data_IF_747623079977
#
_entry.id   IF_747623079977
#
_cell.length_a   1.000
_cell.length_b   1.000
_cell.length_c   1.000
_cell.angle_alpha   90.00
_cell.angle_beta   90.00
_cell.angle_gamma   90.00
#
_symmetry.space_group_name_H-M   'P 1'
#
loop_
_entity.id
_entity.type
_entity.pdbx_description
1 polymer ?
#
# COMPACT_ATOMS: atom_id res chain seq x y z
N UNK A 1 42.17 -37.40 16.35
CA UNK A 1 41.15 -38.77 15.68
C UNK A 1 40.37 -38.90 15.89
N UNK A 2 39.29 -39.37 14.70
CA UNK A 2 38.67 -38.77 14.02
C UNK A 2 36.72 -39.28 15.08
N UNK A 3 35.65 -38.84 15.29
CA UNK A 3 34.68 -39.17 15.47
C UNK A 3 33.59 -40.20 15.33
N UNK A 4 33.55 -41.73 15.48
CA UNK A 4 33.03 -42.53 14.78
C UNK A 4 32.44 -43.59 16.18
N UNK A 5 31.40 -43.46 16.55
CA UNK A 5 30.34 -44.51 17.09
C UNK A 5 29.09 -44.34 17.96
N UNK A 6 28.27 -44.03 17.59
CA UNK A 6 26.85 -44.27 18.21
C UNK A 6 25.77 -43.91 19.22
N UNK A 7 25.03 -43.55 19.31
CA UNK A 7 23.97 -43.74 19.52
C UNK A 7 22.41 -43.15 18.20
N UNK A 8 21.19 -43.78 17.90
CA UNK A 8 20.51 -42.66 16.85
C UNK A 8 19.23 -42.10 17.96
N UNK A 9 19.32 -40.96 17.37
CA UNK A 9 17.78 -40.47 18.32
C UNK A 9 16.89 -40.43 17.11
N UNK A 10 15.39 -40.84 17.82
CA UNK A 10 14.49 -40.93 16.77
C UNK A 10 13.87 -40.22 15.43
N UNK A 11 13.77 -40.78 14.68
CA UNK A 11 13.67 -40.33 12.90
C UNK A 11 12.66 -39.54 12.70
N UNK A 12 12.51 -38.08 12.42
CA UNK A 12 11.63 -37.05 12.62
C UNK A 12 10.81 -37.40 10.81
N UNK A 13 9.64 -37.74 10.57
CA UNK A 13 8.64 -37.96 9.49
C UNK A 13 9.50 -37.25 8.13
N UNK A 14 9.85 -37.56 7.27
CA UNK A 14 10.07 -36.16 6.34
C UNK A 14 8.95 -35.06 5.74
N UNK A 15 8.72 -34.25 6.16
CA UNK A 15 8.16 -33.26 5.58
C UNK A 15 8.42 -32.53 4.67
N UNK A 16 8.56 -33.31 3.25
CA UNK A 16 8.51 -32.77 2.12
C UNK A 16 7.99 -31.56 1.56
N UNK A 17 8.59 -30.91 0.54
CA UNK A 17 8.14 -29.21 0.28
C UNK A 17 6.65 -29.39 0.30
N UNK A 18 6.38 -28.61 1.68
CA UNK A 18 4.76 -28.15 1.25
C UNK A 18 4.37 -27.10 0.39
N UNK A 19 3.81 -27.51 -1.04
CA UNK A 19 3.24 -26.59 -1.70
C UNK A 19 2.74 -25.29 -1.07
N UNK A 20 3.39 -24.01 -0.22
CA UNK A 20 2.81 -23.03 -0.61
C UNK A 20 1.51 -22.64 -1.54
N UNK A 21 0.34 -22.43 -1.56
CA UNK A 21 -0.68 -22.12 -2.81
C UNK A 21 -0.18 -20.79 -2.99
N UNK A 22 0.42 -20.50 -4.28
CA UNK A 22 0.78 -18.86 -5.02
C UNK A 22 -0.42 -18.50 -4.32
N UNK A 23 -0.21 -17.01 -3.77
CA UNK A 23 -1.24 -16.06 -3.35
C UNK A 23 -1.34 -14.51 -4.13
N UNK A 24 -0.41 -14.84 -4.96
CA UNK A 24 -0.06 -13.53 -5.51
C UNK A 24 -1.29 -13.59 -6.94
N UNK A 25 -1.75 -14.29 -6.09
CA UNK A 25 -3.65 -14.05 -7.12
C UNK A 25 -4.62 -14.33 -6.19
N UNK A 26 -4.73 -13.27 -5.11
CA UNK A 26 -6.39 -12.44 -4.52
C UNK A 26 -7.21 -12.04 -5.59
N UNK A 27 -8.19 -12.82 -5.42
CA UNK A 27 -9.16 -12.72 -6.70
C UNK A 27 -9.94 -11.56 -6.97
N UNK A 28 -9.20 -10.58 -7.01
CA UNK A 28 -9.91 -8.68 -7.31
C UNK A 28 -10.07 -8.89 -8.28
N UNK A 29 -11.02 -9.55 -9.61
CA UNK A 29 -11.38 -8.96 -11.11
C UNK A 29 -10.42 -9.97 -11.93
N UNK A 30 -10.85 -10.76 -11.98
CA UNK A 30 -10.23 -11.64 -13.38
C UNK A 30 -10.83 -11.05 -14.77
N UNK A 31 -10.17 -10.44 -15.17
CA UNK A 31 -10.97 -9.89 -16.59
C UNK A 31 -10.80 -11.24 -17.64
N UNK A 32 -11.91 -12.06 -17.81
CA UNK A 32 -11.87 -12.79 -18.79
C UNK A 32 -12.45 -12.30 -20.34
N UNK A 33 -11.29 -11.98 -21.03
CA UNK A 33 -11.97 -12.21 -22.63
C UNK A 33 -12.52 -13.43 -23.05
N UNK A 34 -13.63 -13.26 -23.64
CA UNK A 34 -14.05 -14.11 -24.64
C UNK A 34 -13.73 -14.40 -25.75
N UNK A 35 -12.94 -15.79 -25.91
CA UNK A 35 -13.00 -15.68 -27.41
C UNK A 35 -13.41 -15.65 -28.91
N UNK A 36 -13.05 -15.08 -29.78
CA UNK A 36 -13.55 -14.37 -31.14
C UNK A 36 -15.02 -15.45 -31.50
N UNK A 37 -15.96 -15.68 -31.33
CA UNK A 37 -16.65 -16.70 -31.97
C UNK A 37 -16.58 -16.56 -33.57
N UNK A 38 -16.18 -17.72 -34.26
CA UNK A 38 -16.23 -17.56 -35.53
C UNK A 38 -17.54 -17.91 -36.39
N UNK A 39 -17.94 -16.96 -37.07
CA UNK A 39 -18.42 -16.78 -38.20
C UNK A 39 -19.73 -16.44 -38.20
N UNK A 40 -19.79 -14.99 -38.32
CA UNK A 40 -20.93 -14.27 -39.42
C UNK A 40 -21.10 -13.50 -40.34
N UNK A 41 -21.27 -13.54 -41.58
CA UNK A 41 -21.04 -12.36 -42.50
C UNK A 41 -22.30 -11.49 -42.54
N UNK A 42 -22.17 -10.07 -42.81
CA UNK A 42 -23.56 -9.35 -43.16
C UNK A 42 -23.29 -7.69 -42.88
N UNK A 43 -22.33 -7.03 -43.47
CA UNK A 43 -22.58 -5.48 -43.85
C UNK A 43 -23.42 -4.58 -43.30
N UNK A 44 -23.04 -3.47 -43.37
CA UNK A 44 -22.09 -2.37 -43.20
C UNK A 44 -21.93 -1.15 -42.31
N UNK A 45 -20.81 -0.37 -42.55
CA UNK A 45 -20.57 0.62 -41.25
C UNK A 45 -21.25 1.69 -41.75
N UNK A 46 -21.97 2.87 -40.89
CA UNK A 46 -22.31 4.21 -41.02
C UNK A 46 -21.72 4.54 -39.63
N UNK A 47 -20.89 5.79 -39.98
CA UNK A 47 -20.41 6.64 -39.15
C UNK A 47 -20.60 8.26 -39.07
N UNK A 48 -21.32 8.17 -38.10
CA UNK A 48 -21.63 9.58 -37.42
C UNK A 48 -22.81 9.67 -36.11
N UNK A 49 -21.65 9.63 -35.36
CA UNK A 49 -22.30 10.89 -33.99
C UNK A 49 -21.31 10.61 -32.60
N UNK A 50 -20.77 11.64 -32.05
CA UNK A 50 -19.51 11.28 -31.15
C UNK A 50 -20.05 12.06 -29.81
N UNK A 51 -20.37 10.83 -28.66
CA UNK A 51 -20.69 11.33 -27.57
C UNK A 51 -20.31 10.24 -26.41
N UNK A 52 -18.96 9.79 -25.91
CA UNK A 52 -18.73 8.67 -25.26
C UNK A 52 -19.19 8.74 -24.31
N UNK A 53 -19.71 9.04 -23.03
CA UNK A 53 -20.00 9.17 -21.72
C UNK A 53 -20.57 7.68 -21.07
N UNK A 54 -20.47 6.70 -21.17
CA UNK A 54 -20.80 5.33 -20.82
C UNK A 54 -19.99 4.33 -20.71
N UNK A 55 -19.75 3.87 -19.52
CA UNK A 55 -19.21 2.38 -18.81
C UNK A 55 -19.67 1.84 -17.47
N UNK A 56 -20.34 2.67 -16.66
CA UNK A 56 -20.69 2.30 -15.75
C UNK A 56 -22.43 1.06 -15.41
N UNK A 57 -22.32 0.04 -15.15
CA UNK A 57 -23.29 -0.52 -14.92
C UNK A 57 -23.98 -2.09 -15.92
N UNK A 58 -23.08 -2.98 -16.15
CA UNK A 58 -23.85 -4.19 -15.89
C UNK A 58 -23.53 -5.30 -14.96
N UNK A 59 -24.37 -6.36 -14.55
CA UNK A 59 -24.39 -7.47 -14.05
C UNK A 59 -24.53 -7.45 -11.97
N UNK A 60 -26.20 -6.80 -11.67
CA UNK A 60 -26.59 -8.27 -10.92
C UNK A 60 -26.71 -9.17 -11.44
N UNK A 61 -27.09 -10.36 -10.74
CA UNK A 61 -27.36 -11.45 -11.26
C UNK A 61 -26.29 -12.70 -11.52
N UNK A 62 -26.03 -13.31 -10.61
CA UNK A 62 -26.32 -14.55 -10.67
C UNK A 62 -25.17 -15.57 -9.71
N UNK A 63 -25.12 -16.04 -8.75
CA UNK A 63 -24.58 -17.46 -7.98
C UNK A 63 -25.80 -17.82 -6.57
N UNK A 64 -25.21 -19.01 -6.37
CA UNK A 64 -27.27 -19.11 -5.46
C UNK A 64 -27.81 -19.02 -4.11
N UNK A 65 -28.38 -19.15 -3.55
CA UNK A 65 -28.52 -18.87 -2.34
C UNK A 65 -29.68 -20.56 -2.46
N UNK A 66 -28.78 -21.25 -1.43
CA UNK A 66 -29.57 -22.50 -1.11
C UNK A 66 -30.04 -22.43 0.45
N UNK A 67 -30.79 -22.36 0.70
CA UNK A 67 -31.55 -22.70 2.48
C UNK A 67 -32.76 -21.94 2.42
N UNK A 68 -33.72 -22.88 1.73
CA UNK A 68 -35.28 -22.28 1.64
C UNK A 68 -35.90 -22.16 2.96
N UNK A 69 -37.22 -20.82 3.33
CA UNK A 69 -37.79 -20.61 3.70
C UNK A 69 -38.58 -19.98 3.53
N UNK A 70 -40.56 -20.68 3.07
CA UNK A 70 -41.46 -19.88 2.44
C UNK A 70 -42.03 -18.93 3.90
N UNK A 71 -42.46 -17.72 3.03
CA UNK A 71 -43.33 -17.61 4.00
C UNK A 71 -43.91 -15.82 3.29
N UNK A 72 -45.01 -15.97 2.77
CA UNK A 72 -45.36 -14.19 2.36
C UNK A 72 -46.02 -13.71 3.37
N UNK A 73 -45.74 -12.35 3.38
CA UNK A 73 -47.07 -11.19 4.34
C UNK A 73 -48.66 -11.40 3.52
N UNK A 74 -49.15 -11.20 4.89
CA UNK A 74 -50.31 -11.24 5.01
C UNK A 74 -51.09 -10.00 3.82
N UNK A 75 -52.21 -10.76 3.41
CA UNK A 75 -53.86 -9.91 2.88
C UNK A 75 -55.04 -10.81 3.25
N UNK A 76 -55.52 -10.03 3.68
CA UNK A 76 -56.56 -10.83 4.45
C UNK A 76 -58.11 -11.27 3.19
N UNK A 77 -58.75 -12.06 3.98
CA UNK A 77 -60.53 -12.38 3.81
C UNK A 77 -60.79 -13.60 4.08
N UNK A 78 -61.72 -14.01 4.75
CA UNK A 78 -63.05 -14.55 4.33
C UNK A 78 -62.90 -15.93 5.10
N UNK A 79 -63.79 -15.95 6.33
CA UNK A 79 -64.80 -17.51 7.08
C UNK A 79 -64.19 -18.43 7.40
N UNK A 80 -64.99 -18.97 8.73
CA UNK A 80 -65.56 -20.69 9.20
C UNK A 80 -64.47 -20.33 10.36
N UNK A 81 -64.62 -20.57 11.50
CA UNK A 81 -65.71 -22.08 12.22
C UNK A 81 -64.74 -23.12 11.92
N UNK A 82 -64.67 -24.30 13.49
CA UNK A 82 -64.76 -24.02 14.95
C UNK A 82 -63.70 -24.69 15.69
N UNK A 83 -63.82 -24.92 16.86
CA UNK A 83 -63.38 -26.15 17.69
C UNK A 83 -61.89 -25.64 18.13
N UNK A 84 -61.92 -25.95 19.23
CA UNK A 84 -60.56 -26.24 20.11
C UNK A 84 -61.02 -26.95 21.43
N UNK A 85 -60.40 -27.13 22.25
CA UNK A 85 -59.37 -27.27 23.01
C UNK A 85 -58.26 -28.61 23.80
N UNK A 86 -57.88 -28.64 24.62
CA UNK A 86 -57.08 -29.42 26.22
C UNK A 86 -55.72 -29.73 25.25
N UNK A 87 -54.76 -29.84 25.71
CA UNK A 87 -54.09 -29.46 27.57
C UNK A 87 -53.41 -31.46 27.41
N UNK A 88 -52.70 -31.31 28.25
CA UNK A 88 -51.79 -32.17 29.25
C UNK A 88 -50.38 -31.74 29.42
N UNK A 89 -49.82 -32.14 30.61
CA UNK A 89 -48.50 -32.09 31.23
C UNK A 89 -47.76 -33.29 31.26
N UNK A 90 -46.47 -33.20 31.27
CA UNK A 90 -45.40 -34.24 32.33
C UNK A 90 -44.35 -33.90 31.79
N UNK A 91 -43.07 -33.29 33.11
CA UNK A 91 -42.90 -33.65 34.48
C UNK A 91 -42.16 -34.91 34.85
N UNK A 92 -40.62 -34.79 35.57
CA UNK A 92 -39.94 -35.78 36.00
C UNK A 92 -38.27 -35.79 34.88
N UNK A 93 -37.49 -35.15 35.81
CA UNK A 93 -36.65 -35.18 36.51
C UNK A 93 -35.29 -36.29 36.35
N UNK A 94 -34.16 -36.24 37.32
CA UNK A 94 -33.63 -35.35 37.83
C UNK A 94 -31.97 -36.11 38.14
N UNK A 95 -30.80 -35.10 38.83
CA UNK A 95 -29.52 -35.53 38.87
C UNK A 95 -28.36 -35.42 37.89
N UNK A 96 -26.99 -35.46 38.21
CA UNK A 96 -26.34 -34.11 39.09
C UNK A 96 -25.04 -34.52 38.62
N UNK A 97 -23.89 -33.62 39.17
CA UNK A 97 -23.74 -32.79 39.74
C UNK A 97 -22.73 -31.39 40.03
N UNK A 98 -22.35 -30.74 40.60
CA UNK A 98 -20.91 -29.53 40.08
C UNK A 98 -19.63 -29.75 41.27
N UNK A 99 -18.96 -29.04 41.57
CA UNK A 99 -19.31 -27.39 41.82
C UNK A 99 -18.04 -26.88 41.40
N UNK A 100 -17.85 -25.43 41.77
CA UNK A 100 -16.39 -24.58 41.74
C UNK A 100 -16.98 -23.22 41.25
N UNK A 101 -17.11 -22.65 42.43
CA UNK A 101 -17.27 -20.96 42.70
C UNK A 101 -16.18 -19.97 42.45
N UNK A 102 -16.37 -18.65 42.24
CA UNK A 102 -15.37 -17.87 42.77
C UNK A 102 -16.45 -16.25 42.41
N UNK A 103 -16.28 -15.44 43.48
CA UNK A 103 -17.33 -14.49 42.80
C UNK A 103 -16.57 -13.10 42.79
N UNK A 104 -16.85 -12.12 42.10
CA UNK A 104 -16.75 -10.47 41.78
C UNK A 104 -16.75 -9.87 43.57
N UNK A 105 -16.19 -8.96 43.72
CA UNK A 105 -16.12 -8.25 44.04
C UNK A 105 -15.83 -6.86 43.82
N UNK A 106 -16.75 -5.68 44.06
CA UNK A 106 -16.60 -4.17 43.66
C UNK A 106 -16.35 -3.53 44.81
N UNK A 107 -15.12 -2.69 45.27
CA UNK A 107 -15.24 -1.60 45.96
C UNK A 107 -15.80 -0.59 45.80
N UNK A 108 -16.56 0.09 46.79
CA UNK A 108 -17.07 1.15 46.87
C UNK A 108 -16.85 1.92 47.89
N UNK A 109 -16.26 2.94 48.54
CA UNK A 109 -16.69 3.87 49.61
C UNK A 109 -16.97 5.67 49.29
N UNK A 110 -17.46 6.19 49.60
CA UNK A 110 -18.14 6.03 50.53
C UNK A 110 -18.20 8.06 51.41
N UNK A 111 -19.33 8.16 52.36
CA UNK A 111 -19.28 9.21 52.73
C UNK A 111 -18.93 10.73 51.90
N UNK A 112 -19.89 11.79 52.51
CA UNK A 112 -20.99 12.34 52.77
C UNK A 112 -21.80 13.42 52.57
N UNK A 113 -22.79 14.13 52.53
CA UNK A 113 -22.69 15.56 52.87
C UNK A 113 -23.75 16.34 51.80
N UNK A 114 -24.98 16.40 52.24
CA UNK A 114 -25.86 17.84 52.05
C UNK A 114 -25.26 18.93 52.36
N UNK A 115 -25.93 20.15 52.79
CA UNK A 115 -27.36 21.00 52.11
C UNK A 115 -26.80 22.63 52.68
N UNK A 116 -27.84 22.96 51.90
CA UNK A 116 -29.21 23.24 51.03
C UNK A 116 -29.55 24.42 50.13
N UNK A 117 -30.46 24.63 49.15
CA UNK A 117 -30.82 25.57 48.27
C UNK A 117 -31.93 26.20 48.68
N UNK A 118 -31.95 27.58 48.85
CA UNK A 118 -32.88 28.76 48.73
C UNK A 118 -32.59 30.22 48.68
N UNK A 119 -33.04 30.96 47.78
CA UNK A 119 -33.56 32.20 47.62
C UNK A 119 -32.69 33.89 46.85
N UNK A 120 -32.74 34.52 46.45
CA UNK A 120 -32.16 35.63 46.63
C UNK A 120 -32.87 36.42 46.69
N UNK A 121 -32.67 37.87 46.99
CA UNK A 121 -33.17 39.15 46.42
C UNK A 121 -32.13 39.78 45.37
N UNK A 122 -32.48 40.76 44.69
CA UNK A 122 -31.82 42.36 44.91
C UNK A 122 -31.04 42.66 43.39
N UNK A 123 -31.61 43.39 42.44
CA UNK A 123 -31.13 44.15 41.60
C UNK A 123 -31.67 45.94 41.94
N UNK A 124 -30.70 46.91 41.86
CA UNK A 124 -30.80 48.03 40.78
C UNK A 124 -29.28 48.74 40.80
N UNK A 125 -29.07 49.48 39.81
CA UNK A 125 -27.96 50.01 39.49
C UNK A 125 -27.59 51.32 39.64
N UNK A 126 -26.07 52.10 39.64
CA UNK A 126 -25.85 53.33 39.80
C UNK A 126 -24.33 53.54 38.59
N UNK A 127 -24.32 54.39 38.14
CA UNK A 127 -23.38 55.16 36.67
C UNK A 127 -22.39 55.24 37.17
N UNK A 128 -21.29 55.80 36.33
CA UNK A 128 -19.68 55.15 35.84
C UNK A 128 -18.97 56.15 37.10
N UNK A 129 -17.38 54.91 36.86
CA UNK A 129 -16.21 55.72 36.86
C UNK A 129 -15.49 55.93 35.81
N UNK A 130 -14.48 56.88 36.03
CA UNK A 130 -13.52 57.23 35.09
C UNK A 130 -12.24 56.41 35.06
N UNK A 131 -11.26 56.20 33.67
CA UNK A 131 -10.08 55.53 33.94
C UNK A 131 -8.89 56.30 34.86
N UNK A 132 -8.05 55.61 35.18
CA UNK A 132 -7.06 55.28 36.44
C UNK A 132 -5.81 55.06 36.05
N UNK A 133 -4.68 55.69 36.26
CA UNK A 133 -3.78 55.98 35.37
C UNK A 133 -2.69 55.21 34.38
N UNK A 134 -1.60 55.27 33.42
CA UNK A 134 -1.24 55.07 32.70
C UNK A 134 -0.12 54.81 34.02
N UNK A 135 0.68 53.29 33.68
CA UNK A 135 1.25 52.50 34.12
C UNK A 135 2.55 53.10 33.49
N UNK A 136 3.57 53.58 33.31
CA UNK A 136 4.64 54.07 32.73
C UNK A 136 5.62 52.37 32.95
N UNK A 137 5.14 51.64 31.84
CA UNK A 137 6.46 50.81 31.63
C UNK A 137 7.62 51.42 30.90
N UNK A 138 8.92 51.13 32.02
CA UNK A 138 10.24 51.39 31.84
C UNK A 138 10.62 50.82 30.17
N UNK A 139 11.57 51.55 29.77
CA UNK A 139 12.47 50.94 28.51
C UNK A 139 12.04 49.02 27.93
N UNK A 140 11.35 49.02 27.71
CA UNK A 140 11.15 46.86 27.26
C UNK A 140 11.95 46.60 26.24
N UNK A 141 13.66 46.52 25.92
CA UNK A 141 14.31 46.16 24.66
C UNK A 141 13.36 45.70 24.06
N UNK A 142 13.48 45.99 22.74
CA UNK A 142 12.46 45.30 21.27
C UNK A 142 13.16 44.39 21.50
N UNK A 143 12.65 42.91 21.18
CA UNK A 143 13.59 41.98 20.60
C UNK A 143 13.67 41.77 19.51
N UNK A 144 14.72 41.29 19.14
CA UNK A 144 15.50 41.80 18.07
C UNK A 144 14.88 41.31 16.45
N UNK A 145 14.17 42.35 16.15
CA UNK A 145 13.46 42.14 14.72
C UNK A 145 14.56 41.43 13.86
N UNK A 146 13.75 40.36 13.65
CA UNK A 146 15.09 39.19 12.50
C UNK A 146 14.93 39.93 11.51
N UNK A 147 15.35 40.33 10.42
CA UNK A 147 15.27 40.84 9.23
C UNK A 147 14.75 39.25 8.48
N UNK A 148 13.71 39.14 7.96
CA UNK A 148 13.12 38.34 7.16
C UNK A 148 14.31 37.93 6.21
N UNK A 149 15.32 37.01 6.38
CA UNK A 149 16.59 36.74 4.47
C UNK A 149 15.19 37.18 3.40
N UNK A 150 15.66 37.03 2.12
CA UNK A 150 14.55 36.69 1.24
C UNK A 150 14.09 35.42 0.76
N UNK A 151 12.59 36.27 0.17
CA UNK A 151 12.21 34.89 0.44
C UNK A 151 12.03 34.01 -0.11
N UNK A 152 11.66 32.56 0.78
CA UNK A 152 12.21 31.48 0.22
C UNK A 152 11.78 31.11 -1.08
N UNK A 153 12.70 30.17 -2.00
CA UNK A 153 12.22 30.18 -3.30
C UNK A 153 10.71 29.34 -3.54
N UNK A 154 9.95 29.43 -4.95
CA UNK A 154 8.90 28.84 -5.37
C UNK A 154 8.68 27.77 -4.75
N UNK A 155 7.76 27.48 -4.11
CA UNK A 155 7.25 25.48 -3.80
C UNK A 155 7.09 24.67 -4.93
N UNK A 156 7.16 25.13 -6.09
CA UNK A 156 7.31 24.46 -7.27
C UNK A 156 7.92 23.51 -7.34
N UNK A 157 7.23 22.17 -7.19
CA UNK A 157 8.24 20.50 -6.64
C UNK A 157 8.90 20.72 -5.32
N UNK A 158 9.04 19.15 -4.73
CA UNK A 158 9.32 19.07 -3.53
C UNK A 158 10.76 18.38 -4.06
N UNK A 159 11.53 19.62 -3.97
CA UNK A 159 13.17 19.46 -4.35
C UNK A 159 13.89 19.17 -3.37
N UNK A 160 13.98 17.92 -2.91
CA UNK A 160 15.07 17.44 -1.72
C UNK A 160 16.51 18.16 -2.37
N UNK A 161 17.25 18.90 -1.65
CA UNK A 161 18.39 19.52 -2.02
C UNK A 161 19.66 18.58 -2.39
N UNK A 162 19.46 17.43 -3.32
CA UNK A 162 20.64 16.76 -2.98
C UNK A 162 21.60 18.15 -4.19
N UNK A 163 23.22 17.67 -3.88
CA UNK A 163 23.77 18.25 -5.07
C UNK A 163 24.02 18.65 -6.74
N UNK A 164 23.50 19.39 -6.88
CA UNK A 164 23.46 19.33 -8.41
C UNK A 164 24.81 19.48 -9.08
N UNK A 165 25.13 19.08 -10.46
CA UNK A 165 25.95 18.81 -11.17
C UNK A 165 26.65 20.22 -10.87
N UNK A 166 28.14 20.13 -11.04
CA UNK A 166 28.96 21.43 -11.03
C UNK A 166 28.94 21.65 -12.44
N UNK A 167 29.00 23.51 -13.24
CA UNK A 167 28.77 23.90 -14.02
C UNK A 167 29.31 22.83 -15.04
N UNK A 168 29.03 22.28 -16.33
CA UNK A 168 29.43 21.35 -16.93
C UNK A 168 29.84 20.17 -16.73
N UNK A 169 29.80 19.79 -16.20
CA UNK A 169 29.86 18.48 -15.22
C UNK A 169 28.82 17.51 -15.51
N UNK A 170 28.86 16.51 -16.22
CA UNK A 170 27.76 15.99 -16.48
C UNK A 170 27.34 14.84 -15.42
N UNK A 171 25.96 14.97 -15.19
CA UNK A 171 25.11 14.21 -13.91
C UNK A 171 25.53 12.72 -14.15
N UNK A 172 25.74 12.16 -12.63
CA UNK A 172 26.29 10.63 -12.92
C UNK A 172 25.17 9.61 -13.10
N UNK A 173 25.62 8.71 -13.53
CA UNK A 173 24.70 7.30 -13.92
C UNK A 173 23.48 7.27 -13.33
N UNK A 174 22.44 6.97 -13.95
CA UNK A 174 21.16 6.42 -13.23
C UNK A 174 20.75 5.08 -13.38
N UNK A 175 20.50 4.26 -12.32
CA UNK A 175 19.88 3.07 -11.70
C UNK A 175 18.96 2.62 -11.34
N UNK A 176 18.60 1.81 -11.80
CA UNK A 176 16.70 1.36 -11.05
C UNK A 176 16.93 0.15 -10.40
N UNK A 177 16.10 -0.28 -9.12
CA UNK A 177 15.95 -1.24 -8.42
C UNK A 177 14.80 -1.50 -8.52
N UNK A 178 14.13 -3.30 -8.92
CA UNK A 178 12.84 -3.50 -8.86
C UNK A 178 12.33 -3.90 -7.42
N UNK A 179 11.57 -4.60 -7.41
CA UNK A 179 10.92 -4.57 -6.25
C UNK A 179 11.70 -5.81 -5.04
N UNK A 180 11.71 -5.31 -3.81
CA UNK A 180 12.83 -5.86 -2.93
C UNK A 180 12.21 -7.29 -2.05
N UNK A 181 10.84 -7.28 -1.67
CA UNK A 181 10.43 -7.55 -0.77
C UNK A 181 10.57 -8.50 0.49
N UNK A 182 11.73 -7.62 0.67
CA UNK A 182 12.49 -7.87 2.77
C UNK A 182 13.86 -9.54 1.87
N UNK A 183 13.94 -9.15 0.84
CA UNK A 183 15.33 -9.99 0.35
C UNK A 183 16.44 -9.16 0.35
N UNK A 184 16.82 -8.96 1.68
CA UNK A 184 18.06 -7.94 2.31
C UNK A 184 19.03 -8.61 1.78
N UNK A 185 19.80 -9.97 1.74
CA UNK A 185 20.93 -10.49 1.23
C UNK A 185 21.09 -10.39 -0.22
N UNK A 186 19.92 -10.87 -0.50
CA UNK A 186 19.80 -10.73 -2.17
C UNK A 186 20.35 -8.88 -3.01
N UNK A 187 19.48 -8.03 -1.97
CA UNK A 187 19.54 -7.15 -2.75
C UNK A 187 21.19 -6.04 -2.20
N UNK A 188 21.68 -6.66 -1.51
CA UNK A 188 23.19 -6.18 -0.63
C UNK A 188 23.81 -7.01 -1.94
N UNK A 189 23.95 -8.45 -2.36
CA UNK A 189 24.59 -8.98 -3.30
C UNK A 189 24.50 -7.70 -4.20
N UNK A 190 23.40 -7.74 -4.67
CA UNK A 190 22.85 -7.28 -6.31
C UNK A 190 24.01 -5.85 -6.48
N UNK A 191 23.22 -4.51 -5.16
CA UNK A 191 24.04 -3.40 -5.23
C UNK A 191 25.63 -3.60 -5.30
N UNK A 192 26.26 -4.52 -4.69
CA UNK A 192 27.75 -4.82 -4.44
C UNK A 192 28.36 -5.48 -5.80
N UNK A 193 27.22 -6.44 -6.32
CA UNK A 193 27.92 -6.93 -7.95
C UNK A 193 27.58 -6.01 -8.70
N UNK A 194 26.76 -4.72 -8.86
CA UNK A 194 27.18 -3.25 -10.02
C UNK A 194 27.84 -2.27 -9.68
N UNK A 195 28.66 -2.84 -8.38
CA UNK A 195 30.24 -1.73 -7.46
C UNK A 195 29.18 -0.44 -7.20
N UNK A 196 27.58 -0.28 -6.60
CA UNK A 196 27.00 0.58 -5.94
C UNK A 196 27.17 0.72 -4.75
N UNK A 197 27.51 -0.26 -3.89
CA UNK A 197 28.21 -0.56 -2.23
C UNK A 197 29.51 -1.19 -2.04
N UNK A 198 30.12 -1.35 -1.58
CA UNK A 198 31.00 -2.00 -1.04
C UNK A 198 31.08 -3.02 -0.47
N UNK A 199 31.60 -3.84 0.13
CA UNK A 199 31.84 -5.21 1.06
C UNK A 199 31.25 -5.19 2.39
N UNK A 200 31.11 -3.54 2.98
CA UNK A 200 30.87 -3.65 4.40
C UNK A 200 29.46 -3.18 4.01
N UNK A 201 28.79 -2.43 2.68
CA UNK A 201 27.60 -1.84 2.58
C UNK A 201 27.14 -0.56 2.33
N UNK A 202 28.31 -0.14 2.44
CA UNK A 202 28.27 1.33 2.47
C UNK A 202 27.93 1.67 0.97
N UNK A 203 27.64 2.97 0.58
CA UNK A 203 27.86 3.32 -0.62
C UNK A 203 29.13 4.11 -1.62
N UNK A 204 29.56 2.68 -2.36
CA UNK A 204 30.75 3.21 -3.25
C UNK A 204 30.29 3.71 -4.52
N UNK A 205 29.23 4.16 -5.29
CA UNK A 205 28.78 4.43 -6.12
C UNK A 205 29.31 6.30 -6.80
N UNK A 206 30.05 7.00 -5.78
CA UNK A 206 30.12 8.15 -6.16
C UNK A 206 28.99 9.16 -6.30
N UNK A 207 28.97 9.74 -7.59
CA UNK A 207 27.56 10.52 -8.29
C UNK A 207 26.48 10.04 -8.80
N UNK A 208 26.09 8.43 -8.85
CA UNK A 208 25.30 7.68 -8.86
C UNK A 208 23.92 8.20 -8.60
N UNK A 209 22.63 7.86 -9.24
CA UNK A 209 21.29 8.15 -8.99
C UNK A 209 20.34 6.75 -8.74
N UNK A 210 20.65 6.38 -7.77
CA UNK A 210 19.65 5.11 -7.98
C UNK A 210 17.78 5.49 -7.20
N UNK A 211 17.41 5.10 -7.83
CA UNK A 211 15.87 4.77 -7.65
C UNK A 211 15.03 3.08 -7.16
N UNK A 212 14.60 3.33 -6.42
CA UNK A 212 14.05 2.13 -5.97
C UNK A 212 12.78 1.97 -6.48
N UNK A 213 11.94 1.14 -6.86
CA UNK A 213 10.56 0.82 -7.80
C UNK A 213 9.51 0.83 -6.50
N UNK A 214 9.38 0.58 -5.40
CA UNK A 214 8.56 0.07 -4.22
C UNK A 214 8.94 -1.26 -3.72
N UNK A 215 8.19 -1.34 -2.72
CA UNK A 215 7.87 -2.93 -2.30
C UNK A 215 9.49 -3.46 -1.83
N UNK A 216 9.63 -2.82 -0.86
CA UNK A 216 10.22 -2.89 0.17
C UNK A 216 10.50 -4.20 1.31
N UNK A 217 8.71 -4.28 1.61
CA UNK A 217 8.60 -5.09 2.71
C UNK A 217 7.76 -6.37 2.16
N UNK A 218 7.17 -7.21 2.88
CA UNK A 218 6.31 -8.42 2.83
C UNK A 218 7.36 -9.40 2.35
N UNK A 219 6.78 -10.75 2.38
CA UNK A 219 6.95 -12.10 1.81
C UNK A 219 8.80 -12.39 2.26
N UNK A 220 9.73 -11.91 2.14
CA UNK A 220 11.19 -11.85 2.19
C UNK A 220 11.51 -11.98 4.19
N UNK A 221 12.82 -11.98 4.61
CA UNK A 221 12.81 -12.14 6.07
C UNK A 221 12.81 -10.64 6.92
N UNK A 222 13.43 -9.61 6.34
CA UNK A 222 13.91 -8.62 6.79
C UNK A 222 13.55 -7.56 5.88
N UNK A 223 12.71 -6.93 5.57
CA UNK A 223 11.57 -6.11 5.61
C UNK A 223 12.40 -4.19 6.06
N UNK A 224 12.19 -4.64 7.15
CA UNK A 224 12.85 -3.35 8.24
C UNK A 224 14.13 -3.05 7.54
N UNK A 225 15.01 -4.16 7.69
CA UNK A 225 16.22 -4.23 6.95
C UNK A 225 16.41 -3.41 5.96
N UNK A 226 15.90 -3.88 5.02
CA UNK A 226 15.62 -3.90 3.81
C UNK A 226 15.46 -1.67 3.68
N UNK A 227 14.46 -1.43 4.69
CA UNK A 227 14.36 0.27 4.78
C UNK A 227 15.42 0.87 5.24
N UNK A 228 16.11 0.41 6.23
CA UNK A 228 16.91 0.60 6.95
C UNK A 228 18.33 1.10 5.77
N UNK A 229 18.59 -0.23 5.26
CA UNK A 229 19.52 0.09 4.23
C UNK A 229 19.25 1.15 3.29
N UNK A 230 17.92 1.56 2.56
CA UNK A 230 17.71 2.40 1.93
C UNK A 230 17.58 3.97 1.87
N UNK A 231 17.53 3.94 3.11
CA UNK A 231 17.75 5.19 4.50
C UNK A 231 19.62 5.44 4.77
N UNK A 232 19.49 4.30 4.80
CA UNK A 232 21.39 4.78 4.69
C UNK A 232 21.93 5.30 3.40
N UNK A 233 21.38 4.24 2.47
CA UNK A 233 22.01 4.49 1.26
C UNK A 233 21.60 5.93 0.72
N UNK A 234 20.31 6.47 1.04
CA UNK A 234 20.13 7.98 0.72
C UNK A 234 20.92 8.88 1.09
N UNK A 235 21.18 8.76 2.53
CA UNK A 235 22.30 10.05 3.15
C UNK A 235 23.66 9.86 3.06
N UNK A 236 24.41 8.96 2.23
CA UNK A 236 25.72 8.41 1.63
C UNK A 236 25.98 9.18 0.36
N UNK A 237 24.69 8.63 -0.52
CA UNK A 237 24.82 9.07 -1.89
C UNK A 237 24.95 10.57 -2.18
N UNK A 238 24.14 11.08 -1.33
CA UNK A 238 23.52 12.56 -0.89
C UNK A 238 25.51 13.28 -0.39
N UNK A 239 25.85 12.98 0.39
CA UNK A 239 27.23 13.06 0.77
C UNK A 239 28.07 12.79 -0.29
N UNK A 240 28.19 11.88 -1.09
CA UNK A 240 29.26 11.96 -2.16
C UNK A 240 29.17 12.13 -3.57
N UNK A 241 27.47 13.07 -3.50
CA UNK A 241 27.29 14.10 -4.79
C UNK A 241 26.65 13.10 -5.89
N UNK A 242 26.01 11.85 -5.04
CA UNK A 242 24.89 11.21 -5.87
C UNK A 242 23.69 11.56 -5.33
N UNK A 243 22.82 10.55 -5.05
CA UNK A 243 21.09 10.25 -4.15
C UNK A 243 20.86 8.99 -4.50
N UNK A 244 20.35 8.38 -3.34
CA UNK A 244 19.10 7.35 -3.35
C UNK A 244 18.02 8.18 -3.23
N UNK A 245 16.81 7.56 -3.67
CA UNK A 245 15.36 8.00 -4.14
C UNK A 245 14.76 6.41 -3.99
N UNK A 246 13.26 6.16 -3.43
CA UNK A 246 12.55 5.58 -3.27
C UNK A 246 11.34 5.89 -4.29
N UNK A 247 10.66 5.18 -4.99
CA UNK A 247 8.87 4.95 -5.10
C UNK A 247 7.89 4.77 -3.57
N UNK A 248 7.25 4.82 -3.99
CA UNK A 248 6.02 3.78 -3.07
C UNK A 248 5.68 3.10 -3.54
N UNK A 249 5.10 1.83 -2.85
CA UNK A 249 4.66 0.40 -3.59
C UNK A 249 3.13 0.54 -2.74
N UNK A 250 2.69 -0.95 -3.09
CA UNK A 250 1.59 -1.10 -2.61
C UNK A 250 1.80 -1.55 -1.35
N UNK A 251 2.51 -2.36 -1.12
CA UNK A 251 3.47 -3.16 0.40
C UNK A 251 3.58 -1.96 1.28
N UNK A 252 3.91 -1.02 0.83
CA UNK A 252 4.71 0.45 1.78
C UNK A 252 3.21 0.96 2.28
N UNK A 253 2.00 1.46 1.26
CA UNK A 253 0.29 1.62 1.54
C UNK A 253 -0.31 0.51 2.49
N UNK A 254 0.00 -0.98 1.97
CA UNK A 254 -0.66 -1.69 2.71
C UNK A 254 0.13 -2.21 4.44
N UNK A 255 1.61 -2.18 4.51
CA UNK A 255 2.18 -2.05 6.02
C UNK A 255 2.01 -1.01 6.60
N UNK A 256 1.61 0.25 6.27
CA UNK A 256 1.43 1.68 6.80
C UNK A 256 0.02 1.28 7.26
N UNK A 257 -0.72 0.95 6.56
CA UNK A 257 -2.22 0.56 6.90
C UNK A 257 -2.89 -0.57 8.40
N UNK A 258 -1.50 -1.49 7.72
CA UNK A 258 -1.72 -2.43 9.02
C UNK A 258 -1.14 -1.92 10.01
N UNK A 259 -0.51 -0.96 10.21
CA UNK A 259 -0.09 -0.28 11.62
C UNK A 259 -0.91 0.91 11.89
N UNK A 260 -1.90 1.52 10.85
CA UNK A 260 -2.42 2.59 11.17
C UNK A 260 -4.05 2.50 11.67
N UNK A 261 -4.64 1.51 11.11
CA UNK A 261 -5.95 1.07 11.17
C UNK A 261 -5.93 -0.62 11.63
N UNK A 262 -4.93 -1.39 11.56
CA UNK A 262 -5.07 -2.40 11.78
C UNK A 262 -6.17 -3.53 11.91
N UNK A 263 -7.04 -3.87 12.76
CA UNK A 263 -8.44 -4.71 11.93
C UNK A 263 -9.34 -4.15 11.65
N UNK A 264 -9.30 -2.57 11.59
CA UNK A 264 -10.42 -1.85 11.05
C UNK A 264 -11.14 -2.50 9.99
N UNK A 265 -12.47 -2.72 9.83
CA UNK A 265 -12.91 -2.88 8.87
C UNK A 265 -13.27 -1.82 7.45
N UNK A 266 -12.48 -2.31 6.01
CA UNK A 266 -12.92 -1.85 4.77
C UNK A 266 -14.00 -1.78 4.21
N UNK A 267 -14.75 -1.04 3.29
CA UNK A 267 -15.64 -1.40 2.58
C UNK A 267 -14.85 -2.37 0.95
N UNK A 268 -14.41 -3.48 0.85
CA UNK A 268 -14.30 -4.47 -0.06
C UNK A 268 -15.01 -4.94 -1.01
N UNK A 269 -15.04 -4.80 -2.29
CA UNK A 269 -16.24 -5.63 -3.05
C UNK A 269 -16.34 -6.71 -3.46
N UNK A 270 -15.58 -7.64 -2.37
CA UNK A 270 -14.94 -8.88 -2.16
C UNK A 270 -15.62 -8.88 -0.53
N UNK A 271 -16.29 -8.32 0.23
CA UNK A 271 -16.62 -8.66 1.56
C UNK A 271 -15.49 -7.62 2.57
N UNK A 272 -15.64 -8.49 3.91
CA UNK A 272 -14.96 -7.53 5.10
C UNK A 272 -13.87 -7.80 5.09
N UNK A 273 -13.12 -6.58 4.36
CA UNK A 273 -11.57 -7.00 4.79
C UNK A 273 -10.70 -6.00 6.01
N UNK A 274 -9.90 -5.92 6.47
CA UNK A 274 -8.94 -4.82 7.51
C UNK A 274 -7.50 -5.11 6.88
N UNK A 275 -6.69 -4.14 6.78
CA UNK A 275 -5.63 -3.79 6.53
C UNK A 275 -4.19 -4.57 7.37
N UNK A 276 -5.00 -5.32 8.31
CA UNK A 276 -3.91 -6.08 9.19
C UNK A 276 -3.99 -7.60 8.26
N UNK A 277 -5.63 -7.71 8.69
CA UNK A 277 -5.61 -9.18 7.74
C UNK A 277 -5.14 -9.22 6.15
N UNK A 278 -5.52 -8.68 5.35
CA UNK A 278 -4.77 -8.16 4.29
C UNK A 278 -3.41 -8.15 3.51
N UNK A 279 -2.62 -7.32 4.62
CA UNK A 279 -1.11 -7.47 4.75
C UNK A 279 -0.59 -8.87 4.99
N UNK A 280 -0.99 -9.51 6.25
CA UNK A 280 -0.79 -10.87 6.12
C UNK A 280 -1.15 -12.09 5.31
N UNK A 281 -2.03 -11.80 5.05
CA UNK A 281 -2.77 -12.94 3.40
C UNK A 281 -1.27 -12.19 2.23
N UNK A 282 -0.71 -10.81 2.27
CA UNK A 282 0.21 -11.00 1.33
C UNK A 282 1.59 -11.01 1.65
N UNK A 283 2.19 -11.96 2.47
CA UNK A 283 3.12 -12.03 3.12
C UNK A 283 3.93 -11.09 4.49
N UNK A 284 2.80 -10.57 4.75
CA UNK A 284 3.43 -9.54 6.40
C UNK A 284 3.93 -10.01 7.24
N UNK A 285 4.96 -9.82 7.50
CA UNK A 285 5.96 -10.50 8.67
C UNK A 285 6.06 -9.16 9.92
N UNK A 286 5.35 -10.36 10.52
CA UNK A 286 5.30 -9.57 12.12
C UNK A 286 6.40 -9.61 12.80
N UNK A 287 7.65 -9.61 12.62
CA UNK A 287 8.74 -9.17 13.18
C UNK A 287 9.19 -7.96 12.28
N UNK A 288 8.83 -7.38 11.27
CA UNK A 288 8.82 -6.28 10.55
C UNK A 288 7.89 -5.10 11.05
N UNK A 289 6.95 -5.41 11.31
CA UNK A 289 5.93 -4.53 12.05
C UNK A 289 6.15 -4.35 13.24
N UNK A 290 6.67 -5.08 14.20
CA UNK A 290 7.07 -4.77 15.77
C UNK A 290 8.42 -4.40 15.69
N UNK A 291 9.19 -4.40 14.78
CA UNK A 291 10.55 -3.26 14.50
C UNK A 291 10.12 -1.68 13.78
N UNK A 292 8.93 -1.39 13.58
CA UNK A 292 8.39 -0.97 12.77
C UNK A 292 8.30 1.10 13.96
N UNK A 293 9.15 2.05 13.58
CA UNK A 293 9.55 2.99 14.28
C UNK A 293 8.83 4.02 13.47
N UNK A 294 8.74 5.25 14.03
CA UNK A 294 8.10 6.45 13.96
C UNK A 294 8.99 7.04 12.90
N UNK A 295 10.45 7.22 12.59
CA UNK A 295 11.29 7.39 11.67
C UNK A 295 10.98 6.73 10.19
N UNK A 296 10.74 5.33 10.42
CA UNK A 296 10.72 4.07 9.54
C UNK A 296 8.86 4.94 8.62
N UNK A 297 8.10 5.33 9.73
CA UNK A 297 6.47 5.46 9.32
C UNK A 297 6.80 6.90 8.41
N UNK A 298 7.74 7.86 9.26
CA UNK A 298 7.97 9.48 8.95
C UNK A 298 8.86 9.66 7.38
N UNK A 299 9.85 7.79 7.32
CA UNK A 299 9.99 8.03 6.37
C UNK A 299 9.30 7.56 4.82
N UNK A 300 8.75 6.23 5.22
CA UNK A 300 7.78 5.63 3.72
C UNK A 300 6.49 6.75 3.55
N UNK A 301 6.13 7.23 4.62
CA UNK A 301 4.91 8.40 4.06
C UNK A 301 5.35 9.45 3.33
N UNK A 302 6.47 9.93 3.18
CA UNK A 302 6.53 11.00 2.03
C UNK A 302 7.70 10.73 0.95
N UNK A 303 7.76 9.04 0.49
CA UNK A 303 7.76 8.81 -0.90
C UNK A 303 7.07 9.00 -2.05
N UNK A 304 7.60 9.34 -3.01
CA UNK A 304 6.47 9.59 -3.71
C UNK A 304 6.18 8.89 -4.92
N UNK A 305 4.78 8.80 -5.49
CA UNK A 305 4.20 7.78 -5.95
C UNK A 305 4.90 7.63 -7.23
N UNK A 306 5.28 8.78 -8.08
CA UNK A 306 5.86 8.97 -9.83
C UNK A 306 6.87 10.10 -9.48
N UNK A 307 7.87 9.40 -10.75
CA UNK A 307 9.49 10.43 -10.39
C UNK A 307 9.80 10.54 -12.23
N UNK A 308 9.85 11.49 -12.85
CA UNK A 308 10.32 11.32 -13.57
C UNK A 308 12.52 11.40 -13.94
N UNK A 309 13.18 10.73 -14.49
CA UNK A 309 14.32 10.69 -14.48
C UNK A 309 15.27 10.34 -15.56
N UNK A 310 16.02 11.33 -16.43
CA UNK A 310 16.80 11.14 -17.68
C UNK A 310 15.70 10.67 -18.82
N UNK A 311 14.66 11.33 -18.58
CA UNK A 311 13.71 11.35 -19.55
C UNK A 311 13.09 9.67 -19.41
N UNK A 312 12.78 8.65 -18.57
CA UNK A 312 12.31 7.82 -17.79
C UNK A 312 11.34 8.34 -16.62
N UNK A 313 10.32 8.00 -17.15
CA UNK A 313 8.97 7.68 -16.05
C UNK A 313 8.88 6.27 -15.52
N UNK A 314 9.15 7.26 -13.90
CA UNK A 314 9.45 5.72 -13.16
C UNK A 314 8.13 5.72 -12.00
N UNK A 315 7.45 4.79 -12.49
CA UNK A 315 6.09 3.96 -11.55
C UNK A 315 6.44 2.70 -10.90
N UNK A 316 5.75 2.73 -10.02
CA UNK A 316 5.53 1.66 -9.40
C UNK A 316 4.96 0.30 -9.90
N UNK A 317 3.53 0.09 -10.69
CA UNK A 317 2.85 -0.25 -11.52
C UNK A 317 2.82 -0.22 -12.95
N UNK A 318 2.28 -1.03 -13.65
CA UNK A 318 1.98 -0.93 -15.25
C UNK A 318 0.80 -0.67 -15.49
N UNK A 319 -0.04 0.42 -14.66
CA UNK A 319 -1.41 0.84 -14.92
C UNK A 319 -1.20 2.26 -15.11
N UNK A 320 -2.68 2.84 -16.09
CA UNK A 320 -2.71 3.89 -15.74
C UNK A 320 -3.55 4.98 -14.61
N UNK A 321 -3.80 4.19 -13.88
CA UNK A 321 -4.66 4.81 -12.72
C UNK A 321 -4.01 5.99 -11.81
N UNK A 322 -2.57 6.21 -12.50
CA UNK A 322 -1.84 6.95 -11.84
C UNK A 322 -2.60 8.69 -12.28
N UNK A 323 -3.43 8.50 -13.88
CA UNK A 323 -4.18 10.01 -14.32
C UNK A 323 -5.73 9.99 -13.30
N UNK A 324 -5.60 9.06 -12.56
CA UNK A 324 -6.86 9.42 -11.69
C UNK A 324 -6.84 10.18 -10.68
N UNK A 325 -5.38 10.85 -10.30
CA UNK A 325 -4.72 11.32 -9.27
C UNK A 325 -4.41 12.63 -9.37
N UNK A 326 -4.63 13.22 -10.98
CA UNK A 326 -3.91 14.59 -11.14
C UNK A 326 -2.81 14.51 -12.67
N UNK A 327 -2.80 16.07 -13.29
CA UNK A 327 -2.68 16.06 -14.58
C UNK A 327 -1.26 16.43 -15.05
N UNK A 328 -0.67 16.30 -13.42
CA UNK A 328 1.18 16.68 -13.37
C UNK A 328 1.69 15.26 -12.49
N UNK A 329 3.22 15.05 -12.33
CA UNK A 329 3.76 14.37 -11.28
C UNK A 329 4.21 15.17 -9.92
N UNK A 330 3.66 16.65 -9.86
CA UNK A 330 3.46 16.94 -8.34
C UNK A 330 2.24 17.01 -8.03
N UNK A 331 0.88 16.47 -8.53
CA UNK A 331 -0.45 16.42 -8.20
C UNK A 331 -0.84 14.82 -7.71
N UNK A 332 -0.02 13.62 -8.91
CA UNK A 332 0.22 12.87 -8.45
C UNK A 332 1.02 12.44 -6.97
N UNK A 333 1.57 12.84 -6.68
CA UNK A 333 2.39 12.82 -5.22
C UNK A 333 2.02 13.67 -4.65
N UNK A 334 1.96 14.37 -4.67
CA UNK A 334 0.42 15.43 -3.09
C UNK A 334 -1.10 15.19 -2.93
N UNK A 335 -1.35 14.05 -4.10
CA UNK A 335 -2.58 13.67 -3.70
C UNK A 335 -2.60 12.43 -2.81
N UNK A 336 -1.25 11.68 -3.78
CA UNK A 336 -1.17 10.52 -2.59
C UNK A 336 -0.52 10.97 -1.12
N UNK A 337 0.20 12.07 -0.80
CA UNK A 337 0.43 12.44 0.16
C UNK A 337 -0.70 12.87 0.86
N UNK A 338 -1.79 13.61 -0.25
CA UNK A 338 -2.51 13.88 0.99
C UNK A 338 -3.50 12.88 1.69
N UNK A 339 -3.76 11.24 0.84
CA UNK A 339 -4.36 9.99 1.71
C UNK A 339 -3.36 9.71 2.79
N UNK A 340 -2.36 9.58 2.52
CA UNK A 340 -1.50 8.73 3.76
C UNK A 340 -1.56 10.23 5.18
N UNK A 341 -1.98 11.44 5.11
CA UNK A 341 -1.74 12.38 5.86
C UNK A 341 -3.54 12.48 6.92
N UNK A 342 -3.83 12.58 5.97
CA UNK A 342 -5.28 12.76 6.30
C UNK A 342 -6.67 11.71 5.61
N UNK A 343 -6.47 10.74 4.78
CA UNK A 343 -7.28 9.73 4.61
C UNK A 343 -8.04 9.01 5.88
N UNK A 344 -9.35 9.11 5.26
CA UNK A 344 -10.13 7.60 6.05
C UNK A 344 -9.53 6.22 5.58
N UNK A 345 -9.81 5.30 6.15
CA UNK A 345 -9.54 3.80 5.95
C UNK A 345 -10.01 3.36 4.22
N UNK A 346 -11.05 3.42 4.21
CA UNK A 346 -11.66 3.57 2.65
C UNK A 346 -10.83 4.31 1.40
N UNK A 347 -10.40 5.38 2.12
CA UNK A 347 -9.40 6.54 0.40
C UNK A 347 -8.14 5.77 0.78
N UNK A 348 -7.76 5.21 1.84
CA UNK A 348 -6.54 4.48 1.81
C UNK A 348 -6.64 3.22 0.78
N UNK A 349 -7.56 3.01 1.52
CA UNK A 349 -7.80 0.94 0.97
C UNK A 349 -8.29 1.10 -0.75
N UNK A 350 -8.65 2.29 -1.31
CA UNK A 350 -8.64 2.64 -2.73
C UNK A 350 -7.36 3.18 -3.14
N UNK A 351 -6.49 3.58 -2.25
CA UNK A 351 -5.24 3.73 -2.66
C UNK A 351 -4.44 2.79 -3.11
N UNK A 352 -4.50 1.71 -2.24
CA UNK A 352 -4.01 0.75 -2.14
C UNK A 352 -4.07 -0.30 -3.03
N UNK A 353 -5.56 -0.24 -3.69
CA UNK A 353 -6.18 -0.70 -5.13
C UNK A 353 -5.72 -0.74 -5.89
N UNK A 354 -5.90 0.81 -6.27
CA UNK A 354 -5.24 1.57 -7.40
C UNK A 354 -3.77 1.05 -7.69
N UNK A 355 -2.98 1.19 -6.83
CA UNK A 355 -1.70 0.70 -6.48
C UNK A 355 -1.52 -0.79 -7.35
N UNK A 356 -2.04 -1.68 -6.74
CA UNK A 356 -2.20 -3.06 -7.15
C UNK A 356 -2.54 -3.35 -8.80
N UNK A 357 -3.31 -2.70 -9.37
CA UNK A 357 -3.79 -2.45 -10.72
C UNK A 357 -2.01 -2.12 -11.64
N UNK A 358 -2.37 -3.49 -12.68
CA UNK A 358 -1.80 -4.03 -13.83
C UNK A 358 -1.51 -4.64 -14.71
N UNK A 359 -0.74 -4.90 -16.08
CA UNK A 359 -1.06 -4.92 -17.39
C UNK A 359 -1.93 -4.25 -18.20
N UNK A 360 -1.72 -2.95 -17.81
CA UNK A 360 -2.10 -1.81 -18.69
C UNK A 360 -1.83 -1.98 -19.98
N UNK A 361 -0.41 -1.87 -19.94
CA UNK A 361 0.63 -1.81 -20.78
C UNK A 361 1.10 -3.60 -21.48
N UNK A 362 -0.15 -4.43 -21.58
CA UNK A 362 0.08 -5.51 -22.35
C UNK A 362 -0.57 -5.26 -23.69
N UNK A 363 -0.17 -6.38 -24.56
CA UNK A 363 -1.00 -6.60 -26.16
C UNK A 363 -0.69 -5.23 -26.28
N UNK A 364 -2.13 -5.63 -27.80
CA UNK A 364 -1.89 -4.17 -28.70
C UNK A 364 -2.50 -3.12 -28.33
N UNK A 365 -2.85 -3.05 -27.23
CA UNK A 365 -3.25 -1.40 -26.34
C UNK A 365 -2.29 -0.86 -25.73
N UNK A 366 -1.17 -2.26 -25.32
CA UNK A 366 -0.22 -1.83 -24.52
C UNK A 366 0.70 0.47 -24.62
N UNK A 367 0.59 0.31 -25.64
CA UNK A 367 1.97 0.80 -26.30
C UNK A 367 0.75 2.43 -26.28
N UNK A 368 -0.35 2.63 -26.54
CA UNK A 368 -1.38 3.72 -26.29
C UNK A 368 -1.35 3.59 -24.65
N UNK A 369 -1.37 3.19 -23.80
CA UNK A 369 -1.52 3.17 -21.96
C UNK A 369 -0.22 3.99 -21.89
N UNK A 370 0.32 3.70 -22.45
CA UNK A 370 2.12 4.11 -22.26
C UNK A 370 1.95 5.41 -22.68
N UNK A 371 1.52 5.25 -23.57
CA UNK A 371 1.46 6.73 -24.15
C UNK A 371 0.67 7.94 -23.46
N UNK A 372 -0.22 7.41 -23.15
CA UNK A 372 -1.38 8.40 -22.28
C UNK A 372 -0.40 8.78 -21.15
N UNK A 373 -0.01 8.37 -20.66
CA UNK A 373 1.01 8.16 -19.37
C UNK A 373 2.54 9.61 -19.66
N UNK A 374 2.57 9.13 -20.91
CA UNK A 374 4.23 9.96 -21.10
C UNK A 374 3.70 11.39 -22.16
N UNK A 375 2.17 11.16 -22.56
CA UNK A 375 1.92 12.57 -22.97
C UNK A 375 1.86 13.38 -21.64
N UNK A 376 0.65 12.86 -20.60
CA UNK A 376 0.52 13.49 -19.58
C UNK A 376 1.79 14.08 -18.34
N UNK A 377 2.72 12.96 -18.49
CA UNK A 377 3.70 13.32 -17.13
C UNK A 377 5.25 13.74 -17.76
N UNK A 378 5.59 13.44 -19.12
CA UNK A 378 6.59 13.79 -19.70
C UNK A 378 7.57 12.41 -19.76
N UNK A 379 8.36 12.35 -20.39
CA UNK A 379 9.54 11.32 -20.85
C UNK A 379 9.64 10.74 -22.11
N UNK A 380 10.19 9.79 -22.34
CA UNK A 380 9.90 8.93 -23.33
C UNK A 380 9.87 7.60 -23.51
N UNK A 381 10.19 6.69 -22.15
CA UNK A 381 10.06 5.64 -22.05
C UNK A 381 9.57 5.29 -20.51
N UNK A 382 8.59 4.39 -20.12
CA UNK A 382 8.27 4.22 -18.61
C UNK A 382 9.32 2.59 -17.89
N UNK A 383 9.32 2.93 -16.73
CA UNK A 383 10.19 1.70 -15.95
C UNK A 383 9.39 1.48 -14.74
N UNK A 384 9.15 0.00 -14.80
CA UNK A 384 8.04 -0.11 -13.26
C UNK A 384 8.74 -1.66 -12.48
N UNK A 385 8.52 -1.77 -11.27
CA UNK A 385 8.01 -2.69 -10.46
C UNK A 385 6.31 -3.78 -10.77
N UNK A 386 6.18 -4.03 -9.80
CA UNK A 386 4.66 -4.32 -9.12
C UNK A 386 4.75 -5.52 -10.15
N UNK A 387 4.76 -5.71 -11.43
CA UNK A 387 4.33 -6.87 -12.53
C UNK A 387 5.38 -7.61 -12.77
N UNK A 388 5.75 -9.46 -11.84
CA UNK A 388 7.00 -10.12 -12.08
C UNK A 388 6.70 -10.32 -13.97
N UNK A 389 8.23 -10.34 -14.33
CA UNK A 389 8.29 -10.63 -15.55
C UNK A 389 8.26 -11.94 -16.29
N UNK A 390 7.92 -13.16 -14.79
CA UNK A 390 6.93 -14.15 -15.17
C UNK A 390 6.01 -13.92 -15.45
N UNK A 391 5.09 -13.33 -14.86
CA UNK A 391 3.78 -12.80 -15.63
C UNK A 391 3.83 -12.13 -16.57
N UNK A 392 4.68 -11.02 -16.60
CA UNK A 392 4.42 -10.73 -18.06
C UNK A 392 4.75 -11.46 -19.48
N UNK A 393 5.89 -12.17 -19.46
CA UNK A 393 6.27 -13.64 -20.05
C UNK A 393 5.42 -14.40 -20.40
N UNK A 394 4.52 -14.98 -19.14
CA UNK A 394 3.84 -16.09 -18.98
C UNK A 394 5.13 -17.15 -18.67
N UNK A 395 5.95 -16.97 -18.22
CA UNK A 395 7.09 -18.09 -18.13
C UNK A 395 6.68 -19.03 -16.58
N UNK A 396 5.52 -18.18 -15.81
CA UNK A 396 5.23 -19.34 -14.50
C UNK A 396 4.34 -20.17 -15.14
N UNK A 397 4.07 -20.49 -16.42
CA UNK A 397 3.71 -21.65 -17.06
C UNK A 397 3.95 -22.88 -17.59
N UNK A 398 5.62 -23.20 -17.40
CA UNK A 398 6.21 -24.10 -17.71
C UNK A 398 6.28 -25.08 -16.41
N UNK A 399 5.33 -26.07 -17.31
CA UNK A 399 5.27 -27.80 -16.96
C UNK A 399 6.13 -28.37 -16.33
N UNK A 400 7.62 -27.82 -16.62
CA UNK A 400 8.78 -28.33 -16.35
C UNK A 400 9.63 -28.31 -15.12
N UNK A 401 8.93 -26.99 -14.12
CA UNK A 401 9.06 -26.95 -12.80
C UNK A 401 10.54 -26.69 -12.50
N UNK A 402 11.05 -25.74 -13.57
CA UNK A 402 12.23 -24.88 -13.44
C UNK A 402 11.45 -23.30 -12.86
N UNK A 403 12.60 -22.72 -12.44
CA UNK A 403 12.25 -21.33 -11.73
C UNK A 403 12.45 -20.68 -13.20
N UNK A 404 11.57 -19.56 -13.05
CA UNK A 404 11.78 -18.86 -14.48
C UNK A 404 12.70 -17.91 -14.82
N UNK A 405 13.63 -18.10 -15.78
CA UNK A 405 14.65 -17.84 -16.38
C UNK A 405 14.86 -16.26 -16.73
N UNK A 406 15.10 -15.28 -16.24
CA UNK A 406 14.65 -13.59 -16.25
C UNK A 406 16.11 -13.44 -16.28
N UNK A 407 16.25 -13.18 -17.62
CA UNK A 407 18.40 -12.41 -17.93
C UNK A 407 18.49 -11.66 -17.21
N UNK A 408 17.31 -10.17 -16.96
CA UNK A 408 17.52 -9.02 -17.04
C UNK A 408 16.05 -8.65 -17.26
N UNK A 409 15.80 -6.80 -17.32
CA UNK A 409 14.91 -5.88 -17.08
C UNK A 409 14.23 -6.39 -18.69
N UNK A 410 12.96 -6.85 -18.48
CA UNK A 410 11.67 -6.75 -19.78
C UNK A 410 11.42 -5.66 -20.54
N UNK A 411 12.03 -5.30 -22.03
CA UNK A 411 11.52 -4.48 -22.26
C UNK A 411 10.00 -4.77 -23.27
N UNK A 412 9.17 -4.29 -23.21
CA UNK A 412 7.92 -4.19 -23.90
C UNK A 412 6.99 -2.80 -24.38
N UNK A 413 5.84 -3.41 -24.71
CA UNK A 413 4.87 -2.14 -25.54
C UNK A 413 5.88 -1.03 -26.40
N UNK A 414 5.97 -1.74 -27.64
CA UNK A 414 7.03 -0.66 -28.78
C UNK A 414 8.23 -0.32 -28.15
N UNK A 415 8.51 -0.47 -27.26
CA UNK A 415 10.07 -0.06 -26.62
C UNK A 415 9.83 0.65 -25.47
N UNK A 416 8.46 1.24 -25.33
CA UNK A 416 8.24 2.10 -24.41
C UNK A 416 8.19 1.97 -23.18
N UNK A 417 8.30 0.69 -22.69
CA UNK A 417 8.09 0.36 -21.38
C UNK A 417 8.94 -0.96 -20.75
N UNK A 418 9.16 -0.77 -19.73
CA UNK A 418 11.05 -1.91 -18.91
C UNK A 418 10.15 -2.24 -17.85
N UNK A 419 10.18 -3.24 -17.53
CA UNK A 419 9.61 -4.22 -16.22
C UNK A 419 10.94 -4.36 -15.42
N UNK A 420 11.00 -4.21 -14.30
CA UNK A 420 11.96 -4.62 -13.46
C UNK A 420 11.81 -5.72 -12.12
N UNK A 421 10.65 -5.89 -12.02
CA UNK A 421 10.64 -6.94 -10.88
C UNK A 421 11.05 -8.07 -11.73
N UNK A 422 12.01 -8.90 -11.43
CA UNK A 422 12.42 -9.86 -11.89
C UNK A 422 11.76 -11.26 -11.12
N UNK A 423 10.86 -11.23 -9.78
CA UNK A 423 9.87 -12.18 -9.39
C UNK A 423 11.03 -12.75 -8.17
N UNK A 424 11.75 -12.14 -7.68
CA UNK A 424 12.76 -12.52 -6.55
C UNK A 424 11.37 -13.61 -5.31
N UNK A 425 10.33 -13.10 -5.25
CA UNK A 425 9.81 -14.14 -4.53
C UNK A 425 8.78 -15.29 -4.97
N UNK A 426 9.21 -15.66 -6.68
CA UNK A 426 8.82 -16.85 -6.94
C UNK A 426 10.40 -17.61 -7.47
N UNK A 427 11.22 -17.58 -6.86
CA UNK A 427 12.61 -18.39 -7.41
C UNK A 427 13.34 -17.48 -8.36
N UNK A 428 12.89 -16.23 -8.87
CA UNK A 428 13.56 -15.32 -10.28
C UNK A 428 14.55 -14.45 -9.03
N UNK A 429 15.00 -12.93 -10.11
CA UNK A 429 16.07 -12.49 -9.01
C UNK A 429 15.63 -10.72 -9.27
N UNK A 430 16.02 -10.69 -8.14
CA UNK A 430 16.09 -8.94 -7.70
C UNK A 430 17.11 -8.71 -8.96
N UNK A 431 16.44 -7.92 -9.54
CA UNK A 431 17.17 -6.80 -10.89
C UNK A 431 17.53 -5.59 -10.48
N UNK A 432 19.06 -5.36 -10.48
CA UNK A 432 19.82 -3.68 -10.53
C UNK A 432 20.10 -3.38 -11.95
N UNK A 433 19.56 -2.48 -12.60
CA UNK A 433 19.59 -1.76 -14.03
C UNK A 433 20.09 -0.48 -14.19
N UNK A 434 21.36 -0.37 -15.00
CA UNK A 434 21.67 1.00 -15.03
C UNK A 434 20.96 1.30 -16.40
N UNK A 435 20.19 3.00 -16.47
CA UNK A 435 19.39 3.67 -17.31
C UNK A 435 20.31 4.28 -18.28
N UNK A 436 20.31 4.68 -19.75
CA UNK A 436 19.24 3.56 -20.58
C UNK A 436 19.25 2.22 -20.37
N UNK A 437 18.22 0.87 -20.64
CA UNK A 437 18.23 0.32 -20.63
C UNK A 437 18.17 0.05 -22.50
#
# INVERSE_FOLDING_TARGET
>A
MTPEDRFPGPEHPHSGPRHQPDLDVLPYGTYYEPEPATGYQGAPYDAETYSGYGGARYLEQHWPVDGQGHGHTVHAQGTGTDHGPVDQSAVFSHQGQGPGDYEDAYETAGYEGGYDAQDHPGYEPTLPDQPSPALQLADRDDPPTIELGPPLPDPAAPTYPYPAPGPGEPPGPVYVVGDVHGYLDELRAELHHQGLIDADGHWSAGRARIWFLGDFTDRGPDGIGVIDLVMQLAAEAAAAGGYCRALMGNHELLFLGAHKYGDEPVQSTAGTASFLAAWRLNGGQQNDLDRLEAHHISWLSRLPAIGLEDGHLLLHSDTTAYLEYGESIPDVNDAVHGVLADGGVDEWWDCFRRFTKRFAFRGDAGPTAVHELLDTYGGSRIVHGHSPIPYLTGAVHADDGQPPHIPGPYVYADDLAVAMDGGVTMEGRLLVARLPI
#
